data_IF_820684836766
#
_entry.id   IF_820684836766
#
_cell.length_a   1.000
_cell.length_b   1.000
_cell.length_c   1.000
_cell.angle_alpha   90.00
_cell.angle_beta   90.00
_cell.angle_gamma   90.00
#
_symmetry.space_group_name_H-M   'P 1'
#
loop_
_entity.id
_entity.type
_entity.pdbx_description
1 polymer ?
#
# COMPACT_ATOMS: atom_id res chain seq x y z
N UNK A 1 -14.69 -18.15 -7.38
CA UNK A 1 -15.72 -17.11 -6.87
C UNK A 1 -14.56 -15.97 -7.65
N UNK A 2 -15.48 -14.90 -8.53
CA UNK A 2 -14.51 -14.00 -8.90
C UNK A 2 -14.49 -12.64 -8.16
N UNK A 3 -13.46 -12.29 -7.71
CA UNK A 3 -13.54 -10.98 -6.41
C UNK A 3 -14.28 -10.07 -7.20
N UNK A 4 -15.43 -9.43 -6.26
CA UNK A 4 -15.52 -8.35 -6.95
C UNK A 4 -14.46 -7.30 -6.90
N UNK A 5 -14.35 -6.04 -7.80
CA UNK A 5 -13.31 -5.27 -8.14
C UNK A 5 -14.16 -3.82 -7.10
N UNK A 6 -13.42 -3.30 -6.02
CA UNK A 6 -13.62 -2.55 -5.63
C UNK A 6 -14.08 -1.18 -6.41
N UNK A 7 -14.66 0.16 -6.05
CA UNK A 7 -14.88 1.00 -6.54
C UNK A 7 -13.81 1.72 -6.58
N UNK A 8 -13.49 2.60 -7.30
CA UNK A 8 -11.91 4.23 -7.07
C UNK A 8 -12.27 4.88 -5.74
N UNK A 9 -13.31 5.07 -5.02
CA UNK A 9 -13.54 5.64 -3.89
C UNK A 9 -13.04 4.41 -2.79
N UNK A 10 -13.75 3.18 -2.83
CA UNK A 10 -13.40 1.90 -1.74
C UNK A 10 -11.84 1.84 -1.60
N UNK A 11 -11.33 1.36 -3.29
CA UNK A 11 -9.80 1.48 -2.89
C UNK A 11 -9.04 2.75 -2.42
N UNK A 12 -9.04 3.94 -2.92
CA UNK A 12 -8.78 5.46 -2.03
C UNK A 12 -8.69 5.06 -1.21
N UNK A 13 -9.52 4.82 -0.27
CA UNK A 13 -9.85 4.73 0.97
C UNK A 13 -9.12 3.36 1.60
N UNK A 14 -9.01 2.45 1.34
CA UNK A 14 -8.86 0.81 1.72
C UNK A 14 -6.91 1.08 1.14
N UNK A 15 -6.26 2.15 0.42
CA UNK A 15 -5.29 2.16 0.48
C UNK A 15 -4.54 3.12 1.58
N UNK A 16 -5.85 4.33 1.91
CA UNK A 16 -4.92 4.52 2.44
C UNK A 16 -5.04 4.57 4.17
N UNK A 17 -6.05 3.28 4.32
CA UNK A 17 -5.80 2.37 5.74
C UNK A 17 -4.69 1.68 5.46
N UNK A 18 -4.20 1.31 4.44
CA UNK A 18 -3.00 0.03 4.60
C UNK A 18 -1.33 1.26 4.66
N UNK A 19 -1.38 2.33 3.91
CA UNK A 19 -0.52 3.27 4.58
C UNK A 19 -0.80 3.99 5.94
N UNK A 20 -1.40 4.06 6.88
CA UNK A 20 -1.36 4.32 8.15
C UNK A 20 -1.53 3.33 8.87
N UNK A 21 -1.51 1.96 8.54
CA UNK A 21 -1.25 1.03 9.03
C UNK A 21 0.22 0.63 8.92
N UNK A 22 1.62 1.28 7.71
CA UNK A 22 2.51 1.07 7.45
C UNK A 22 2.83 -0.46 6.93
N UNK A 23 1.66 -0.78 6.26
CA UNK A 23 2.07 -1.99 5.17
C UNK A 23 1.71 -1.33 4.33
N UNK A 24 1.62 -0.40 3.61
CA UNK A 24 2.28 0.32 2.37
C UNK A 24 2.38 1.54 2.03
N UNK A 25 3.69 1.83 1.25
CA UNK A 25 4.59 2.73 1.73
C UNK A 25 4.56 3.91 0.14
N UNK A 26 3.98 4.77 -0.09
CA UNK A 26 4.24 5.81 -1.19
C UNK A 26 5.34 6.48 -1.30
N UNK A 27 5.69 6.57 -2.82
CA UNK A 27 6.96 7.14 -2.64
C UNK A 27 6.69 8.19 -4.42
N UNK A 28 7.57 9.23 -4.73
CA UNK A 28 7.57 9.85 -6.32
C UNK A 28 8.65 9.45 -6.83
N UNK A 29 8.29 9.04 -8.07
CA UNK A 29 9.33 9.17 -9.09
C UNK A 29 9.28 9.31 -10.36
N UNK A 30 9.79 10.17 -11.20
CA UNK A 30 9.53 11.08 -12.44
C UNK A 30 8.21 11.43 -12.97
N UNK A 31 7.84 12.37 -11.66
CA UNK A 31 6.20 12.90 -10.99
C UNK A 31 5.43 12.34 -11.41
N UNK A 32 5.58 11.14 -10.97
CA UNK A 32 4.18 9.73 -10.69
C UNK A 32 4.21 9.25 -8.99
N UNK A 33 3.58 9.24 -8.58
CA UNK A 33 3.12 8.66 -7.32
C UNK A 33 2.97 7.10 -7.11
N UNK A 34 3.73 6.01 -6.79
CA UNK A 34 4.30 4.70 -6.76
C UNK A 34 3.36 4.65 -5.54
N UNK A 35 3.19 3.07 -5.54
CA UNK A 35 2.75 2.37 -3.82
C UNK A 35 3.87 1.16 -3.66
N UNK A 36 4.38 0.91 -2.67
CA UNK A 36 4.65 -0.41 -2.62
C UNK A 36 4.71 -1.29 -1.59
N UNK A 37 4.52 -2.50 -1.40
CA UNK A 37 4.37 -3.25 -0.07
C UNK A 37 5.16 -3.16 1.10
N UNK A 38 5.17 -2.56 2.25
CA UNK A 38 6.37 -2.54 3.12
C UNK A 38 5.91 -3.91 3.64
N UNK A 39 7.14 -4.89 4.15
CA UNK A 39 6.65 -6.03 4.95
C UNK A 39 7.32 -5.54 6.20
N UNK A 40 6.56 -5.62 7.56
CA UNK A 40 6.77 -4.96 9.06
C UNK A 40 7.97 -6.16 9.11
N UNK A 41 8.00 -7.52 8.58
CA UNK A 41 8.86 -8.25 8.73
C UNK A 41 10.01 -8.31 8.47
N UNK A 42 10.54 -7.78 7.97
CA UNK A 42 11.81 -7.21 7.39
C UNK A 42 12.58 -6.19 7.60
N UNK A 43 12.32 -5.25 8.50
CA UNK A 43 13.06 -4.60 9.92
C UNK A 43 13.52 -5.30 10.81
N UNK A 44 12.72 -6.88 11.43
CA UNK A 44 12.88 -7.29 12.37
C UNK A 44 14.43 -8.36 12.30
N UNK A 45 14.45 -8.25 10.14
CA UNK A 45 15.13 -9.43 10.26
C UNK A 45 17.05 -8.94 9.95
N UNK A 46 17.38 -8.38 10.17
CA UNK A 46 19.13 -7.51 10.12
C UNK A 46 19.50 -7.60 11.17
N UNK A 47 19.74 -8.87 11.83
CA UNK A 47 21.10 -9.21 12.78
C UNK A 47 21.15 -10.65 12.55
#
# INVERSE_FOLDING_TARGET
>A
MESEKLSEDEFEQALEDLIRMGLVESYEQDGETYYRATDPTLEIGGI
#
